data_IF_940540008226
#
_entry.id   IF_940540008226
#
_cell.length_a   1.000
_cell.length_b   1.000
_cell.length_c   1.000
_cell.angle_alpha   90.00
_cell.angle_beta   90.00
_cell.angle_gamma   90.00
#
_symmetry.space_group_name_H-M   'P 1'
#
loop_
_entity.id
_entity.type
_entity.pdbx_description
1 polymer ?
#
# COMPACT_ATOMS: atom_id res chain seq x y z
N UNK A 1 40.43 -74.13 52.71
CA UNK A 1 41.10 -73.61 53.07
C UNK A 1 41.34 -72.90 51.96
N UNK A 2 41.33 -71.62 52.28
CA UNK A 2 42.58 -70.41 51.73
C UNK A 2 42.70 -70.35 50.08
N UNK A 3 42.18 -69.07 49.25
CA UNK A 3 42.38 -67.88 49.52
C UNK A 3 41.92 -66.97 48.48
N UNK A 4 41.68 -65.96 48.94
CA UNK A 4 41.44 -64.40 47.93
C UNK A 4 41.12 -64.05 46.53
N UNK A 5 40.47 -63.42 46.26
CA UNK A 5 40.18 -61.74 46.20
C UNK A 5 40.37 -61.32 44.66
N UNK A 6 39.48 -60.93 43.91
CA UNK A 6 39.47 -59.66 44.12
C UNK A 6 37.61 -59.07 43.26
N UNK A 7 37.32 -58.03 44.39
CA UNK A 7 36.95 -56.15 43.74
C UNK A 7 36.89 -56.20 42.44
N UNK A 8 35.33 -55.97 42.15
CA UNK A 8 34.76 -54.81 41.65
C UNK A 8 33.61 -53.91 41.92
N UNK A 9 33.15 -52.98 42.30
CA UNK A 9 31.71 -51.60 42.74
C UNK A 9 31.87 -51.56 41.07
N UNK A 10 30.55 -51.80 40.82
CA UNK A 10 29.96 -50.88 39.51
C UNK A 10 28.59 -50.04 40.02
N UNK A 11 29.22 -49.11 40.19
CA UNK A 11 27.30 -47.76 40.08
C UNK A 11 27.60 -47.67 38.73
N UNK A 12 26.35 -47.45 37.84
CA UNK A 12 26.04 -46.67 36.83
C UNK A 12 24.14 -46.64 36.49
N UNK A 13 24.62 -45.21 37.26
CA UNK A 13 23.46 -44.27 36.80
C UNK A 13 22.54 -44.61 35.63
N UNK A 14 21.39 -43.92 35.93
CA UNK A 14 19.60 -44.16 35.00
C UNK A 14 20.05 -42.56 34.00
N UNK A 15 20.52 -42.39 32.77
CA UNK A 15 20.07 -41.86 31.65
C UNK A 15 18.96 -41.32 31.57
N UNK A 16 18.24 -41.04 32.25
CA UNK A 16 16.77 -40.41 31.99
C UNK A 16 16.93 -38.98 30.51
N UNK A 17 16.89 -39.76 29.51
CA UNK A 17 16.65 -38.86 28.27
C UNK A 17 15.71 -37.72 27.75
N UNK A 18 16.21 -36.47 28.25
CA UNK A 18 15.38 -35.50 28.00
C UNK A 18 15.62 -35.48 26.57
N UNK A 19 14.07 -35.50 25.92
CA UNK A 19 13.59 -35.55 24.61
C UNK A 19 13.04 -34.02 24.33
N UNK A 20 13.88 -32.96 24.30
CA UNK A 20 13.88 -31.48 23.46
C UNK A 20 13.41 -31.92 22.49
N UNK A 21 11.89 -31.31 22.63
CA UNK A 21 11.05 -30.88 21.85
C UNK A 21 11.74 -29.78 20.76
N UNK A 22 12.06 -30.45 19.60
CA UNK A 22 12.70 -28.85 18.66
C UNK A 22 11.26 -28.40 18.03
N UNK A 23 10.72 -27.75 18.31
CA UNK A 23 9.55 -26.97 17.40
C UNK A 23 9.82 -26.77 16.12
N UNK A 24 9.30 -27.12 15.35
CA UNK A 24 9.49 -27.19 14.08
C UNK A 24 9.79 -26.17 13.25
N UNK A 25 10.93 -25.71 12.75
CA UNK A 25 11.89 -24.77 12.42
C UNK A 25 10.61 -23.68 11.39
N UNK A 26 9.70 -24.35 10.53
CA UNK A 26 8.90 -23.50 9.48
C UNK A 26 8.09 -22.78 10.91
N UNK A 27 7.50 -23.27 12.02
CA UNK A 27 6.26 -22.15 13.14
C UNK A 27 7.27 -21.69 13.33
N UNK A 28 8.36 -21.16 13.30
CA UNK A 28 9.18 -19.55 13.70
C UNK A 28 9.45 -18.73 12.91
N UNK A 29 9.67 -19.29 11.40
CA UNK A 29 9.94 -18.97 9.96
C UNK A 29 8.49 -18.43 9.93
N UNK A 30 7.21 -18.57 9.64
CA UNK A 30 5.96 -17.83 9.67
C UNK A 30 5.42 -16.75 10.50
N UNK A 31 6.36 -16.97 11.99
CA UNK A 31 5.94 -15.93 12.75
C UNK A 31 6.93 -14.38 12.59
N UNK A 32 7.87 -14.75 11.56
CA UNK A 32 8.68 -13.47 11.17
C UNK A 32 7.99 -13.02 9.93
N UNK A 33 7.37 -13.02 9.65
CA UNK A 33 6.08 -11.95 8.34
C UNK A 33 5.34 -10.71 8.71
N UNK A 34 5.35 -10.21 7.64
CA UNK A 34 4.78 -8.69 7.52
C UNK A 34 3.18 -8.65 8.18
N UNK A 35 2.41 -9.75 7.46
CA UNK A 35 1.53 -10.12 7.67
C UNK A 35 0.79 -10.67 9.18
N UNK A 36 2.04 -11.45 9.78
CA UNK A 36 2.03 -12.45 11.15
C UNK A 36 1.84 -11.31 12.24
N UNK A 37 3.00 -10.25 11.30
CA UNK A 37 4.08 -9.03 12.80
C UNK A 37 2.90 -8.42 13.19
N UNK A 38 1.92 -8.01 12.20
CA UNK A 38 0.98 -6.68 12.24
C UNK A 38 -0.74 -7.07 11.94
N UNK A 39 -0.88 -8.31 12.37
CA UNK A 39 -2.37 -9.28 11.99
C UNK A 39 -3.31 -8.95 12.85
N UNK A 40 -3.52 -7.96 14.08
CA UNK A 40 -4.15 -7.92 15.08
C UNK A 40 -4.22 -6.08 15.27
N UNK A 41 -3.30 -5.85 13.85
CA UNK A 41 -3.26 -4.26 13.54
C UNK A 41 -3.61 -3.72 12.36
N UNK A 42 -3.68 -4.04 11.60
CA UNK A 42 -4.15 -3.52 9.90
C UNK A 42 -3.70 -5.13 8.97
N UNK A 43 -4.20 -4.98 7.65
CA UNK A 43 -3.83 -5.58 6.58
C UNK A 43 -2.72 -4.98 6.46
N UNK A 44 -1.79 -6.00 5.77
CA UNK A 44 -0.81 -5.51 4.95
C UNK A 44 -0.63 -6.01 3.57
N UNK A 45 -0.79 -5.10 2.98
CA UNK A 45 -0.50 -5.35 1.52
C UNK A 45 0.28 -4.77 0.22
N UNK A 46 0.43 -5.63 -0.99
CA UNK A 46 1.08 -5.56 -1.64
C UNK A 46 0.65 -4.99 -3.64
N UNK A 47 1.41 -3.72 -4.18
CA UNK A 47 0.65 -3.60 -5.51
C UNK A 47 1.28 -5.15 -6.27
N UNK A 48 0.46 -5.94 -7.33
CA UNK A 48 0.92 -6.79 -8.12
C UNK A 48 0.87 -6.34 -9.46
N UNK A 49 2.03 -6.91 -10.55
CA UNK A 49 1.86 -6.96 -12.07
C UNK A 49 1.12 -8.16 -12.34
N UNK A 50 1.01 -8.54 -13.89
CA UNK A 50 0.25 -9.48 -14.37
C UNK A 50 1.49 -11.01 -14.33
N UNK A 51 2.78 -10.80 -14.09
CA UNK A 51 4.00 -11.46 -14.35
C UNK A 51 3.44 -12.03 -12.81
N UNK A 52 3.44 -11.84 -11.98
CA UNK A 52 3.28 -12.20 -10.39
C UNK A 52 1.84 -13.06 -10.56
N UNK A 53 0.62 -12.37 -11.01
CA UNK A 53 -0.82 -13.26 -10.89
C UNK A 53 -0.67 -14.49 -11.82
N UNK A 54 0.23 -14.64 -12.77
CA UNK A 54 0.44 -15.68 -13.78
C UNK A 54 1.18 -16.43 -13.50
N UNK A 55 2.40 -16.67 -12.16
CA UNK A 55 2.94 -17.35 -11.96
C UNK A 55 4.33 -17.01 -12.47
N UNK A 56 4.48 -15.93 -13.78
CA UNK A 56 5.54 -15.76 -13.94
C UNK A 56 7.16 -15.44 -13.71
N UNK A 57 6.23 -14.83 -12.57
CA UNK A 57 7.55 -14.54 -11.01
C UNK A 57 7.04 -15.31 -9.77
N UNK A 58 7.57 -16.73 -10.65
CA UNK A 58 7.34 -17.23 -8.98
C UNK A 58 8.19 -17.43 -7.85
N UNK A 59 9.10 -16.22 -7.75
CA UNK A 59 10.53 -16.12 -6.86
C UNK A 59 9.38 -15.08 -5.79
N UNK A 60 8.92 -13.81 -6.36
CA UNK A 60 8.10 -12.79 -6.44
C UNK A 60 6.65 -12.96 -5.33
N UNK A 61 6.13 -14.62 -6.11
CA UNK A 61 5.34 -15.00 -5.74
C UNK A 61 4.95 -15.34 -3.86
N UNK A 62 6.22 -16.30 -3.80
CA UNK A 62 6.40 -16.67 -2.95
C UNK A 62 6.84 -16.07 -1.43
N UNK A 63 7.37 -14.83 -1.85
CA UNK A 63 7.24 -13.21 -1.09
C UNK A 63 6.24 -13.53 -1.07
N UNK A 64 5.36 -12.39 -1.43
CA UNK A 64 3.95 -12.31 -1.42
C UNK A 64 3.30 -13.68 -0.53
N UNK A 65 2.90 -14.83 -0.48
CA UNK A 65 2.19 -15.59 0.30
C UNK A 65 2.63 -15.55 1.56
N UNK A 66 4.27 -15.38 1.36
CA UNK A 66 4.76 -15.00 3.29
C UNK A 66 4.17 -13.74 4.09
N UNK A 67 4.13 -12.68 2.95
CA UNK A 67 4.54 -12.02 3.29
C UNK A 67 3.19 -10.97 3.60
N UNK A 68 2.19 -11.11 2.21
CA UNK A 68 1.15 -10.28 2.68
C UNK A 68 -0.94 -10.71 2.70
N UNK A 69 -1.14 -10.02 3.38
CA UNK A 69 -2.83 -10.20 3.55
C UNK A 69 -3.66 -9.56 2.74
N UNK A 70 -3.12 -8.49 1.79
CA UNK A 70 -3.98 -7.67 0.79
C UNK A 70 -3.59 -7.66 -0.75
N UNK A 71 -4.00 -7.16 -2.37
CA UNK A 71 -3.60 -7.24 -2.90
C UNK A 71 -4.08 -5.54 -4.03
N UNK A 72 -3.45 -5.23 -4.57
CA UNK A 72 -3.68 -4.14 -5.58
C UNK A 72 -3.45 -4.27 -6.75
N UNK A 73 -4.30 -4.80 -7.65
CA UNK A 73 -3.81 -4.51 -8.95
C UNK A 73 -3.18 -3.59 -9.54
N UNK A 74 -1.78 -3.13 -10.03
CA UNK A 74 -0.62 -2.13 -10.00
C UNK A 74 -1.60 -1.20 -11.55
N UNK A 75 -1.64 -2.38 -12.38
CA UNK A 75 -1.70 -1.53 -13.75
C UNK A 75 -3.51 -2.23 -14.20
N UNK A 76 -3.71 -3.32 -14.38
CA UNK A 76 -4.12 -4.25 -14.85
C UNK A 76 -6.26 -4.03 -14.92
N UNK A 77 -6.34 -3.08 -14.10
CA UNK A 77 -7.49 -2.23 -13.72
C UNK A 77 -8.18 -1.10 -13.62
N UNK A 78 -6.74 -0.36 -14.77
CA UNK A 78 -7.20 0.99 -15.17
C UNK A 78 -7.56 0.84 -16.28
N UNK A 79 -8.17 2.18 -16.30
CA UNK A 79 -9.44 2.17 -17.80
C UNK A 79 -9.20 2.28 -18.95
N UNK A 80 -7.48 2.77 -19.08
CA UNK A 80 -6.83 2.36 -20.83
C UNK A 80 -6.64 0.80 -20.62
N UNK A 81 -6.31 0.16 -19.51
CA UNK A 81 -6.31 -1.60 -19.90
C UNK A 81 -7.44 -2.06 -20.09
N UNK A 82 -8.66 -1.61 -19.26
CA UNK A 82 -10.49 -2.39 -19.14
C UNK A 82 -11.02 -2.08 -20.32
N UNK A 83 -11.04 -0.79 -20.82
CA UNK A 83 -11.70 -0.12 -22.13
C UNK A 83 -10.49 0.79 -22.78
N UNK A 84 -9.54 -0.08 -23.43
CA UNK A 84 -8.51 1.19 -24.45
C UNK A 84 -9.06 1.60 -25.81
N UNK A 85 -10.23 1.15 -25.96
CA UNK A 85 -10.97 1.72 -27.04
C UNK A 85 -12.80 1.65 -26.64
N UNK A 86 -13.60 2.53 -27.81
CA UNK A 86 -14.88 2.78 -27.11
C UNK A 86 -15.70 0.95 -27.76
N UNK A 87 -15.41 0.26 -28.27
CA UNK A 87 -15.98 -0.79 -28.89
C UNK A 87 -15.23 -2.42 -28.23
N UNK A 88 -13.92 -2.02 -27.63
CA UNK A 88 -13.27 -2.88 -27.12
C UNK A 88 -13.16 -2.52 -25.54
N UNK A 89 -13.16 -3.95 -24.67
CA UNK A 89 -13.00 -4.41 -23.64
C UNK A 89 -12.39 -5.34 -23.50
N UNK A 90 -11.45 -5.65 -21.93
CA UNK A 90 -10.44 -6.38 -22.12
C UNK A 90 -10.41 -6.40 -20.45
N UNK A 91 -11.20 -7.79 -20.02
CA UNK A 91 -10.66 -8.39 -18.49
C UNK A 91 -9.86 -9.73 -18.61
N UNK A 92 -9.28 -9.52 -19.30
CA UNK A 92 -8.48 -10.97 -19.32
C UNK A 92 -7.73 -11.05 -18.20
N UNK A 93 -6.79 -10.01 -18.10
CA UNK A 93 -5.88 -9.97 -16.97
C UNK A 93 -6.48 -9.49 -15.67
N UNK A 94 -7.60 -8.07 -15.60
CA UNK A 94 -8.16 -8.59 -14.32
C UNK A 94 -8.76 -9.17 -13.77
N UNK A 95 -9.53 -10.18 -14.69
CA UNK A 95 -10.35 -11.21 -14.35
C UNK A 95 -9.37 -12.44 -13.61
N UNK A 96 -8.05 -12.59 -13.88
CA UNK A 96 -7.02 -13.65 -13.51
C UNK A 96 -6.70 -12.96 -12.37
N UNK A 97 -6.19 -11.75 -12.19
CA UNK A 97 -5.82 -10.74 -11.08
C UNK A 97 -7.05 -11.39 -9.55
N UNK A 98 -8.43 -11.01 -9.83
CA UNK A 98 -9.53 -10.91 -8.96
C UNK A 98 -9.84 -12.78 -8.64
N UNK A 99 -9.40 -13.52 -9.84
CA UNK A 99 -9.67 -14.84 -9.41
C UNK A 99 -8.12 -15.42 -8.62
N UNK A 100 -6.94 -14.53 -8.74
CA UNK A 100 -5.58 -15.24 -7.97
C UNK A 100 -6.03 -14.99 -6.12
N UNK A 101 -6.73 -13.78 -6.46
CA UNK A 101 -7.30 -13.03 -4.92
C UNK A 101 -7.92 -13.87 -4.20
N UNK A 102 -9.11 -14.08 -5.06
CA UNK A 102 -10.02 -15.02 -4.26
C UNK A 102 -9.11 -16.46 -3.91
N UNK A 103 -8.84 -16.81 -4.76
CA UNK A 103 -8.21 -18.56 -4.39
C UNK A 103 -7.26 -18.46 -3.14
N UNK A 104 -6.27 -17.19 -3.04
CA UNK A 104 -5.53 -17.04 -2.13
C UNK A 104 -6.23 -16.53 -0.81
N UNK A 105 -7.44 -16.02 -0.96
CA UNK A 105 -8.17 -15.42 0.71
C UNK A 105 -7.55 -13.97 0.67
N UNK A 106 -6.95 -13.62 -0.33
CA UNK A 106 -6.64 -11.74 -0.13
C UNK A 106 -7.49 -11.08 0.02
N UNK A 107 -7.32 -10.05 0.62
CA UNK A 107 -8.32 -8.89 0.72
C UNK A 107 -7.82 -8.31 -0.86
N UNK A 108 -8.71 -7.99 -1.82
CA UNK A 108 -8.35 -7.37 -3.44
C UNK A 108 -9.47 -6.13 -2.98
N UNK A 109 -8.02 -5.02 -3.79
CA UNK A 109 -8.86 -3.82 -3.89
C UNK A 109 -8.94 -3.90 -5.76
N UNK A 110 -9.55 -2.94 -5.98
CA UNK A 110 -9.96 -2.53 -7.40
C UNK A 110 -9.06 -1.43 -7.49
N UNK A 111 -8.52 -1.16 -8.48
CA UNK A 111 -7.53 -0.18 -8.71
C UNK A 111 -7.43 0.43 -10.55
N UNK A 112 -8.14 1.03 -10.87
CA UNK A 112 -9.36 2.59 -10.19
C UNK A 112 -10.21 2.81 -10.69
N UNK A 113 -11.36 3.76 -10.48
CA UNK A 113 -12.77 3.73 -11.24
C UNK A 113 -12.28 5.10 -12.18
N UNK A 114 -12.26 5.78 -11.39
CA UNK A 114 -12.34 7.21 -11.88
C UNK A 114 -11.10 7.88 -11.40
N UNK A 115 -10.20 7.82 -12.81
CA UNK A 115 -8.71 9.05 -12.65
C UNK A 115 -8.53 9.52 -13.88
N UNK A 116 -7.87 10.60 -13.78
CA UNK A 116 -7.43 11.72 -15.05
C UNK A 116 -6.49 10.98 -15.72
N UNK A 117 -5.65 10.10 -15.18
CA UNK A 117 -4.39 9.99 -16.12
C UNK A 117 -4.82 8.23 -16.53
N UNK A 118 -3.99 7.65 -17.45
CA UNK A 118 -4.26 6.21 -17.67
C UNK A 118 -5.73 6.21 -17.79
N UNK A 119 -6.38 6.90 -18.41
CA UNK A 119 -8.17 7.06 -19.23
C UNK A 119 -8.10 7.48 -20.51
N UNK A 120 -8.57 6.99 -21.38
CA UNK A 120 -8.09 6.86 -22.53
C UNK A 120 -8.98 8.07 -23.80
N UNK A 121 -8.81 8.83 -24.46
CA UNK A 121 -9.15 10.28 -24.63
C UNK A 121 -10.52 10.02 -25.02
N UNK A 122 -11.07 8.74 -25.95
CA UNK A 122 -12.26 8.60 -26.52
C UNK A 122 -13.69 8.85 -24.95
N UNK A 123 -13.06 8.19 -24.07
CA UNK A 123 -13.92 8.81 -22.48
C UNK A 123 -14.69 10.01 -22.56
N UNK A 124 -14.24 10.57 -23.35
CA UNK A 124 -14.34 12.37 -22.58
C UNK A 124 -15.10 13.12 -24.55
N UNK A 125 -15.33 12.06 -25.36
CA UNK A 125 -15.72 12.52 -26.72
C UNK A 125 -17.17 11.67 -26.82
N UNK A 126 -17.34 12.32 -27.50
CA UNK A 126 -18.60 11.52 -28.36
C UNK A 126 -18.63 11.02 -29.80
N UNK A 127 -19.60 10.60 -30.27
CA UNK A 127 -19.52 9.59 -31.64
C UNK A 127 -18.53 10.57 -32.96
N UNK A 128 -18.71 12.23 -32.76
CA UNK A 128 -18.26 12.74 -33.67
C UNK A 128 -16.86 13.32 -33.25
N UNK A 129 -16.56 13.19 -32.32
CA UNK A 129 -15.14 13.52 -31.45
C UNK A 129 -15.01 14.61 -30.87
N UNK A 130 -16.55 15.32 -30.53
CA UNK A 130 -16.61 16.37 -29.81
C UNK A 130 -16.19 15.95 -28.55
N UNK A 131 -15.74 16.87 -27.79
CA UNK A 131 -16.09 16.48 -25.92
C UNK A 131 -17.84 16.83 -25.77
N UNK A 132 -17.60 15.23 -24.68
CA UNK A 132 -18.85 14.74 -23.77
C UNK A 132 -19.15 16.36 -23.40
N UNK A 133 -20.66 16.50 -23.33
CA UNK A 133 -21.42 17.74 -22.33
C UNK A 133 -21.71 17.08 -20.90
N UNK A 134 -22.10 17.39 -20.07
CA UNK A 134 -22.27 17.31 -18.56
C UNK A 134 -22.64 15.70 -18.57
N UNK A 135 -23.99 15.65 -19.04
CA UNK A 135 -24.67 14.68 -18.38
C UNK A 135 -24.40 13.30 -19.30
N UNK A 136 -23.69 13.62 -20.51
CA UNK A 136 -23.53 12.74 -20.89
C UNK A 136 -22.21 12.14 -20.82
N UNK A 137 -20.88 12.59 -19.89
CA UNK A 137 -20.22 12.38 -19.25
C UNK A 137 -20.41 11.76 -17.72
N UNK A 138 -20.97 11.93 -17.40
CA UNK A 138 -21.86 11.67 -16.09
C UNK A 138 -22.57 10.01 -16.42
N UNK A 139 -23.34 9.67 -17.82
CA UNK A 139 -23.47 8.81 -18.03
C UNK A 139 -22.36 7.98 -18.76
N UNK A 140 -21.36 8.35 -19.48
CA UNK A 140 -19.98 7.43 -19.78
C UNK A 140 -19.46 7.09 -18.07
N UNK A 141 -19.41 7.56 -17.21
CA UNK A 141 -19.05 7.63 -15.95
C UNK A 141 -20.04 6.00 -15.31
N UNK A 142 -21.17 6.74 -15.57
CA UNK A 142 -22.36 5.74 -15.04
C UNK A 142 -21.59 3.95 -15.95
N UNK A 143 -22.03 4.08 -16.88
CA UNK A 143 -21.41 2.89 -17.84
C UNK A 143 -20.53 2.49 -17.32
N UNK A 144 -19.10 2.99 -17.10
CA UNK A 144 -17.85 2.39 -17.12
C UNK A 144 -17.93 1.59 -15.64
N UNK A 145 -18.42 2.27 -14.33
CA UNK A 145 -18.48 2.00 -13.50
C UNK A 145 -19.97 1.01 -13.30
N UNK A 146 -20.78 0.51 -13.56
CA UNK A 146 -21.71 0.06 -13.99
C UNK A 146 -20.85 -1.63 -14.45
N UNK A 147 -20.44 -1.18 -15.62
CA UNK A 147 -19.43 -2.44 -16.38
C UNK A 147 -18.21 -3.25 -15.75
N UNK A 148 -17.45 -2.30 -14.95
CA UNK A 148 -16.44 -2.71 -14.33
C UNK A 148 -16.34 -3.00 -12.64
N UNK A 149 -17.43 -2.07 -11.89
CA UNK A 149 -17.51 -2.51 -10.63
C UNK A 149 -18.43 -3.33 -10.14
N UNK A 150 -19.65 -3.76 -11.64
CA UNK A 150 -20.54 -4.55 -11.21
C UNK A 150 -20.06 -5.97 -11.76
N UNK A 151 -19.34 -6.07 -12.37
CA UNK A 151 -18.35 -7.49 -13.16
C UNK A 151 -18.14 -7.95 -11.89
N UNK A 152 -17.24 -7.25 -10.88
CA UNK A 152 -16.66 -7.95 -9.91
C UNK A 152 -17.08 -7.58 -8.07
N UNK A 153 -18.18 -7.55 -8.52
CA UNK A 153 -19.35 -7.24 -7.28
C UNK A 153 -19.61 -8.81 -6.27
N UNK A 154 -18.86 -8.63 -5.22
CA UNK A 154 -19.25 -9.69 -4.48
C UNK A 154 -17.54 -10.38 -4.63
N UNK A 155 -16.55 -10.36 -5.20
CA UNK A 155 -15.60 -10.64 -5.85
C UNK A 155 -14.03 -9.93 -5.42
N UNK A 156 -14.13 -8.44 -5.41
CA UNK A 156 -13.46 -7.24 -5.14
C UNK A 156 -13.96 -6.85 -3.76
N UNK A 157 -12.91 -6.43 -2.93
CA UNK A 157 -13.37 -6.23 -1.32
C UNK A 157 -13.26 -5.17 -1.13
N UNK A 158 -12.52 -4.12 -1.88
CA UNK A 158 -12.68 -2.36 -2.08
C UNK A 158 -12.29 -1.53 -3.23
N UNK A 159 -12.72 -0.36 -3.12
CA UNK A 159 -12.42 0.36 -4.96
C UNK A 159 -11.88 1.80 -4.42
N UNK A 160 -10.65 1.80 -5.23
CA UNK A 160 -10.68 3.34 -5.35
C UNK A 160 -11.34 3.91 -6.18
N UNK A 161 -12.17 4.45 -5.74
CA UNK A 161 -13.52 5.16 -6.64
C UNK A 161 -13.37 6.81 -7.46
N UNK A 162 -12.33 7.34 -6.43
CA UNK A 162 -12.08 8.56 -7.50
C UNK A 162 -10.25 8.45 -7.05
N UNK A 163 -9.56 8.45 -7.34
CA UNK A 163 -8.10 8.74 -7.62
C UNK A 163 -7.73 10.16 -7.85
N UNK A 164 -6.88 11.35 -7.06
CA UNK A 164 -6.05 11.91 -7.69
C UNK A 164 -6.96 13.41 -7.87
N UNK A 165 -8.24 13.75 -7.27
CA UNK A 165 -8.93 14.29 -7.78
C UNK A 165 -8.94 16.01 -7.32
N UNK A 166 -8.01 15.91 -5.82
CA UNK A 166 -7.50 17.21 -5.33
C UNK A 166 -6.59 17.67 -5.51
N UNK A 167 -6.08 19.01 -5.50
CA UNK A 167 -4.48 19.48 -5.81
C UNK A 167 -4.38 19.96 -4.55
N UNK A 168 -3.02 20.17 -5.13
CA UNK A 168 -1.98 20.50 -3.94
C UNK A 168 -2.67 21.62 -2.83
N UNK A 169 -3.04 22.70 -3.52
CA UNK A 169 -3.63 24.07 -2.66
C UNK A 169 -5.00 23.83 -2.46
N UNK A 170 -5.77 22.08 -2.28
CA UNK A 170 -6.71 21.84 -2.08
C UNK A 170 -8.59 22.13 -2.39
N UNK A 171 -8.06 22.60 -3.54
CA UNK A 171 -8.89 23.00 -4.61
C UNK A 171 -9.02 21.58 -5.43
N UNK A 172 -10.61 21.44 -6.54
CA UNK A 172 -10.63 20.54 -7.06
C UNK A 172 -9.28 20.44 -8.39
N UNK A 173 -8.29 20.06 -9.03
CA UNK A 173 -7.83 19.39 -10.07
C UNK A 173 -8.69 19.75 -11.17
N UNK A 174 -8.04 20.99 -12.28
CA UNK A 174 -8.61 20.96 -13.25
C UNK A 174 -8.22 19.74 -14.15
N UNK A 175 -9.05 18.51 -14.54
CA UNK A 175 -8.80 17.21 -14.62
C UNK A 175 -9.73 17.28 -16.09
N UNK A 176 -9.45 16.17 -17.31
CA UNK A 176 -10.52 15.84 -18.33
C UNK A 176 -12.01 15.48 -17.76
N UNK A 177 -12.33 14.84 -16.60
CA UNK A 177 -13.02 14.85 -15.72
C UNK A 177 -13.72 15.94 -14.83
N UNK A 178 -12.92 16.92 -14.41
CA UNK A 178 -13.92 17.72 -14.01
C UNK A 178 -14.47 18.60 -14.93
N UNK A 179 -13.04 18.61 -15.97
CA UNK A 179 -13.99 19.80 -17.03
C UNK A 179 -15.02 19.11 -17.56
N UNK A 180 -14.99 17.93 -18.04
CA UNK A 180 -16.36 17.41 -18.87
C UNK A 180 -17.47 17.57 -18.18
N UNK A 181 -17.61 17.32 -16.93
CA UNK A 181 -18.86 17.47 -15.83
C UNK A 181 -18.82 18.75 -15.66
N UNK A 182 -17.88 19.46 -15.83
CA UNK A 182 -18.02 21.10 -15.33
C UNK A 182 -18.55 21.23 -13.85
N UNK A 183 -17.78 20.25 -12.33
CA UNK A 183 -18.31 20.82 -11.36
C UNK A 183 -17.95 19.41 -10.64
N UNK A 184 -16.74 19.41 -9.76
CA UNK A 184 -15.27 18.68 -9.08
C UNK A 184 -16.47 18.03 -7.64
N UNK A 185 -17.12 18.42 -7.36
CA UNK A 185 -18.64 17.96 -6.36
C UNK A 185 -19.37 16.80 -6.94
N UNK A 186 -20.14 16.92 -7.97
CA UNK A 186 -21.17 16.67 -8.84
C UNK A 186 -19.93 15.65 -9.45
N UNK A 187 -19.13 15.36 -10.02
CA UNK A 187 -17.65 14.32 -10.29
C UNK A 187 -17.95 12.83 -9.14
N UNK A 188 -17.57 13.87 -8.14
CA UNK A 188 -17.12 12.79 -6.84
C UNK A 188 -18.37 12.32 -6.26
N UNK A 189 -19.35 12.99 -6.60
CA UNK A 189 -20.71 12.69 -5.82
C UNK A 189 -21.23 11.36 -6.69
N UNK A 190 -21.24 11.59 -7.93
CA UNK A 190 -21.82 10.98 -8.53
C UNK A 190 -20.75 9.17 -9.14
N UNK A 191 -19.54 9.92 -8.78
CA UNK A 191 -18.50 8.53 -8.85
C UNK A 191 -19.23 7.32 -8.00
N UNK A 192 -19.44 7.79 -6.71
CA UNK A 192 -19.48 7.01 -5.30
C UNK A 192 -21.36 6.43 -5.10
N UNK A 193 -21.92 7.71 -5.78
CA UNK A 193 -23.09 6.78 -6.29
C UNK A 193 -23.11 5.41 -6.35
N UNK A 194 -22.85 5.90 -8.35
CA UNK A 194 -22.56 4.74 -8.89
C UNK A 194 -22.02 3.53 -8.47
N UNK A 195 -20.43 3.46 -7.60
CA UNK A 195 -19.93 2.65 -7.24
C UNK A 195 -20.56 1.90 -5.78
N UNK A 196 -21.51 2.34 -5.04
CA UNK A 196 -22.47 2.06 -4.31
C UNK A 196 -23.55 1.05 -4.83
N UNK A 197 -24.59 1.76 -5.93
CA UNK A 197 -25.33 1.21 -6.68
C UNK A 197 -24.93 -0.66 -7.06
N UNK A 198 -23.73 -0.20 -8.05
CA UNK A 198 -23.14 -1.33 -8.83
C UNK A 198 -22.13 -2.44 -8.16
N UNK A 199 -21.71 -2.34 -7.24
CA UNK A 199 -20.65 -3.01 -5.99
C UNK A 199 -20.97 -2.93 -4.96
N UNK A 200 -22.72 -3.52 -4.40
CA UNK A 200 -23.15 -3.73 -3.15
C UNK A 200 -22.31 -4.40 -2.23
N UNK A 201 -21.83 -4.14 -1.11
CA UNK A 201 -21.33 -4.85 0.26
C UNK A 201 -19.48 -4.60 0.09
N UNK A 202 -19.70 -3.68 -1.06
CA UNK A 202 -18.07 -3.50 -1.53
C UNK A 202 -17.32 -2.52 -0.43
N UNK A 203 -16.11 -2.25 0.06
CA UNK A 203 -15.88 -0.53 0.44
C UNK A 203 -15.45 0.44 -0.73
N UNK A 204 -15.62 1.50 -0.52
CA UNK A 204 -15.45 2.68 -1.13
C UNK A 204 -14.57 3.70 -0.73
N UNK A 205 -13.32 3.86 -0.91
CA UNK A 205 -12.34 4.49 -0.91
C UNK A 205 -12.09 5.92 -1.90
N UNK A 206 -11.40 6.93 -1.53
CA UNK A 206 -10.88 8.42 -2.47
C UNK A 206 -9.32 7.92 -1.88
N UNK A 207 -8.72 7.81 -3.11
CA UNK A 207 -7.21 7.81 -2.91
C UNK A 207 -6.24 8.94 -3.55
N UNK A 208 -5.47 9.32 -2.64
CA UNK A 208 -4.47 10.37 -3.25
C UNK A 208 -3.15 10.69 -3.02
N UNK A 209 -1.97 10.35 -3.47
CA UNK A 209 -1.23 11.38 -3.10
C UNK A 209 -0.83 12.70 -2.63
N UNK A 210 0.46 12.76 -1.54
CA UNK A 210 0.88 14.36 -0.84
C UNK A 210 -0.39 14.66 -0.22
N UNK A 211 -1.25 13.56 0.02
CA UNK A 211 -2.31 13.26 1.34
C UNK A 211 -2.37 14.03 2.55
N UNK A 212 -0.83 13.77 2.90
CA UNK A 212 -0.27 14.53 4.48
C UNK A 212 -0.05 15.94 4.60
N UNK A 213 0.12 16.58 2.87
CA UNK A 213 -0.14 18.05 2.79
C UNK A 213 -1.24 19.10 3.20
N UNK A 214 -1.25 19.33 4.55
CA UNK A 214 -2.34 20.42 4.84
C UNK A 214 -3.23 21.11 4.11
N UNK A 215 -3.09 21.86 3.33
CA UNK A 215 -3.94 22.51 1.94
C UNK A 215 -4.81 21.47 1.40
N UNK A 216 -3.93 20.13 0.67
CA UNK A 216 -4.39 19.44 0.40
C UNK A 216 -5.67 18.28 0.89
N UNK A 217 -5.28 18.08 1.94
CA UNK A 217 -5.72 17.27 3.52
C UNK A 217 -7.40 18.04 3.92
N UNK A 218 -7.09 19.42 3.69
CA UNK A 218 -8.65 19.95 4.18
C UNK A 218 -9.32 20.16 3.27
N UNK A 219 -8.58 20.33 1.95
CA UNK A 219 -9.32 19.51 0.45
C UNK A 219 -9.86 18.69 0.41
N UNK A 220 -9.59 17.41 0.71
CA UNK A 220 -9.73 16.25 0.96
C UNK A 220 -10.83 15.80 2.02
N UNK A 221 -10.55 16.60 3.21
CA UNK A 221 -11.64 16.56 4.10
C UNK A 221 -13.15 17.12 4.30
N UNK A 222 -12.98 18.91 3.22
CA UNK A 222 -14.20 19.46 2.84
C UNK A 222 -14.75 18.15 1.90
N UNK A 223 -14.16 17.60 1.01
CA UNK A 223 -15.16 16.58 -0.31
C UNK A 223 -15.63 15.76 0.44
N UNK A 224 -15.06 15.18 1.60
CA UNK A 224 -15.73 14.48 2.38
C UNK A 224 -17.17 14.16 3.36
N UNK A 225 -16.91 15.70 3.45
CA UNK A 225 -17.89 16.49 4.30
C UNK A 225 -18.91 16.19 3.28
N UNK A 226 -19.06 16.79 2.47
CA UNK A 226 -20.30 17.25 0.94
C UNK A 226 -20.42 16.00 1.00
N UNK A 227 -19.70 14.71 0.90
CA UNK A 227 -20.30 13.30 0.47
C UNK A 227 -21.49 12.87 1.73
N UNK A 228 -20.51 13.18 2.93
CA UNK A 228 -21.74 12.79 4.35
C UNK A 228 -23.38 13.21 4.18
N UNK A 229 -22.75 14.53 3.99
CA UNK A 229 -23.55 15.70 4.07
C UNK A 229 -24.99 15.42 3.06
N UNK A 230 -24.29 14.94 1.55
CA UNK A 230 -25.56 14.90 0.65
C UNK A 230 -25.87 12.87 1.01
N UNK A 231 -25.67 12.28 2.22
CA UNK A 231 -25.70 10.68 2.30
C UNK A 231 -24.92 9.64 1.84
N UNK A 232 -24.10 10.03 1.11
CA UNK A 232 -23.14 9.53 -0.15
C UNK A 232 -22.51 8.85 0.69
N UNK A 233 -22.14 7.08 0.22
CA UNK A 233 -21.61 6.66 1.20
C UNK A 233 -19.86 6.37 0.64
N UNK A 234 -18.98 6.90 1.85
CA UNK A 234 -17.64 6.38 1.32
C UNK A 234 -17.18 6.10 2.72
N UNK A 235 -16.11 4.94 2.91
CA UNK A 235 -15.63 4.05 3.97
C UNK A 235 -14.41 4.20 4.24
N UNK A 236 -13.53 5.19 3.23
CA UNK A 236 -12.23 5.31 4.02
C UNK A 236 -11.34 6.41 2.87
N UNK A 237 -10.12 7.09 3.10
CA UNK A 237 -9.12 7.34 3.21
C UNK A 237 -7.96 6.75 2.36
N UNK A 238 -7.44 6.61 1.48
CA UNK A 238 -6.33 6.50 0.71
C UNK A 238 -5.00 7.88 0.73
N UNK A 239 -3.97 7.20 1.90
CA UNK A 239 -2.89 7.90 1.36
C UNK A 239 -1.79 7.51 0.60
N UNK A 240 -1.34 7.60 -0.67
CA UNK A 240 -0.45 6.57 -1.18
C UNK A 240 0.63 6.57 -0.61
N UNK A 241 1.05 7.40 -0.18
CA UNK A 241 2.71 7.26 0.78
C UNK A 241 3.54 7.08 -0.16
N UNK A 242 3.79 7.19 -1.60
CA UNK A 242 4.91 7.53 -2.38
C UNK A 242 5.64 8.83 -1.85
N UNK A 243 6.47 8.19 -0.97
CA UNK A 243 7.38 9.16 0.31
C UNK A 243 8.99 9.13 0.01
N UNK A 244 9.72 9.87 0.29
CA UNK A 244 11.18 10.04 0.52
C UNK A 244 12.04 9.59 1.52
N UNK A 245 13.89 9.86 1.34
CA UNK A 245 14.19 9.69 2.71
C UNK A 245 13.70 10.85 4.00
N UNK A 246 13.36 12.15 2.76
CA UNK A 246 13.42 13.63 3.28
C UNK A 246 12.72 14.17 3.50
N UNK A 247 11.21 13.64 2.84
CA UNK A 247 10.10 13.84 3.21
C UNK A 247 8.90 12.47 3.10
N UNK A 248 7.54 13.23 3.53
CA UNK A 248 6.80 14.20 4.21
C UNK A 248 7.75 14.48 5.67
N UNK A 249 7.61 15.39 6.33
CA UNK A 249 7.65 15.39 7.87
C UNK A 249 6.33 14.60 8.49
N UNK A 250 7.13 13.68 9.56
CA UNK A 250 5.82 13.06 10.31
C UNK A 250 4.86 13.15 11.01
N UNK A 251 4.84 14.42 11.22
CA UNK A 251 4.18 15.43 12.05
C UNK A 251 3.23 15.66 10.87
N UNK A 252 3.17 15.66 9.50
CA UNK A 252 2.05 15.74 8.95
C UNK A 252 1.19 14.62 8.08
N UNK A 253 2.53 13.29 8.51
CA UNK A 253 1.25 12.39 8.19
C UNK A 253 0.57 11.65 9.43
N UNK A 254 1.34 11.61 10.89
CA UNK A 254 0.14 11.87 12.05
C UNK A 254 -1.47 12.86 12.13
N UNK A 255 -0.61 14.08 11.58
CA UNK A 255 -2.19 15.34 11.49
C UNK A 255 -3.03 14.97 10.36
N UNK A 256 -2.70 14.43 9.02
CA UNK A 256 -3.50 13.97 7.74
C UNK A 256 -4.39 12.63 8.96
N UNK A 257 -3.78 11.52 9.30
CA UNK A 257 -4.30 9.99 9.52
C UNK A 257 -5.09 10.85 10.88
N UNK A 258 -4.54 12.00 11.45
CA UNK A 258 -5.87 11.83 12.80
C UNK A 258 -7.19 13.01 12.26
N UNK A 259 -6.70 13.81 11.07
CA UNK A 259 -7.93 14.40 9.97
C UNK A 259 -9.11 13.71 9.85
N UNK A 260 -8.21 12.39 9.33
CA UNK A 260 -8.92 11.34 8.14
C UNK A 260 -10.19 10.77 9.35
N UNK A 261 -9.70 9.79 10.06
CA UNK A 261 -9.71 9.21 11.01
C UNK A 261 -11.39 10.04 11.78
N UNK A 262 -10.89 11.42 12.59
CA UNK A 262 -12.06 12.02 12.64
C UNK A 262 -13.40 12.27 11.84
N UNK A 263 -13.18 11.67 10.76
CA UNK A 263 -14.74 11.84 9.78
C UNK A 263 -15.21 10.35 9.77
N UNK A 264 -14.64 9.77 10.66
CA UNK A 264 -15.85 8.43 10.75
C UNK A 264 -15.22 7.10 9.96
N UNK A 265 -13.86 7.36 9.31
CA UNK A 265 -13.21 6.64 8.44
C UNK A 265 -12.95 5.99 8.54
N UNK A 266 -12.07 4.87 7.64
CA UNK A 266 -11.16 4.28 7.67
C UNK A 266 -9.90 5.23 7.14
N UNK A 267 -8.82 4.78 7.58
CA UNK A 267 -7.36 5.11 7.08
C UNK A 267 -6.36 4.26 6.21
N UNK A 268 -5.80 4.41 5.34
CA UNK A 268 -4.84 3.39 4.78
C UNK A 268 -3.67 4.03 4.22
N UNK A 269 -2.66 3.38 4.23
CA UNK A 269 -1.38 3.64 3.32
C UNK A 269 -1.96 2.55 2.03
N UNK A 270 -1.18 3.11 0.92
CA UNK A 270 -2.08 1.83 -0.36
C UNK A 270 -0.98 2.30 -1.34
N UNK A 271 0.26 2.77 -1.36
CA UNK A 271 1.00 2.93 -2.31
C UNK A 271 2.18 3.22 -1.89
N UNK A 272 2.29 2.34 -0.65
CA UNK A 272 3.74 2.58 -0.16
C UNK A 272 5.08 2.49 -0.42
N UNK A 273 6.33 3.23 -0.79
CA UNK A 273 7.61 3.26 -1.17
C UNK A 273 8.68 4.33 -0.38
N UNK A 274 9.75 4.39 -0.20
CA UNK A 274 10.55 5.65 -0.60
C UNK A 274 11.82 5.50 -1.13
N UNK A 275 11.68 6.94 -1.79
CA UNK A 275 12.60 6.94 -2.38
C UNK A 275 13.95 7.36 -2.01
N UNK A 276 15.03 7.29 -2.64
CA UNK A 276 16.33 7.04 -2.10
C UNK A 276 17.33 7.89 -2.64
N UNK A 277 16.64 8.28 -4.24
CA UNK A 277 17.70 8.64 -5.36
C UNK A 277 17.53 10.62 -5.13
N UNK A 278 18.77 11.19 -5.58
CA UNK A 278 18.64 12.34 -5.11
C UNK A 278 17.56 13.45 -6.11
N UNK A 279 17.65 14.54 -5.62
CA UNK A 279 15.99 14.89 -6.01
C UNK A 279 14.72 14.66 -5.55
N UNK A 280 14.73 13.43 -5.68
CA UNK A 280 13.07 12.71 -6.00
C UNK A 280 12.90 12.23 -4.66
N UNK A 281 13.91 11.81 -3.62
CA UNK A 281 13.86 11.78 -2.31
C UNK A 281 13.68 12.79 -1.32
N UNK A 282 13.66 14.05 -1.84
CA UNK A 282 13.25 15.01 -1.42
C UNK A 282 11.72 16.10 -1.77
N UNK A 283 11.21 15.44 -2.51
CA UNK A 283 9.50 15.52 -2.95
C UNK A 283 9.24 14.68 -3.93
N UNK A 284 7.90 14.29 -4.03
CA UNK A 284 7.12 13.26 -4.78
C UNK A 284 7.07 14.58 -5.95
N UNK A 285 7.27 14.19 -7.10
CA UNK A 285 7.47 14.99 -8.68
C UNK A 285 6.41 14.49 -9.45
N UNK A 286 5.96 15.14 -10.03
CA UNK A 286 4.57 14.97 -10.87
C UNK A 286 4.71 14.94 -12.71
N UNK A 287 3.93 15.18 -13.48
CA UNK A 287 4.39 15.48 -15.03
C UNK A 287 5.39 14.96 -15.42
N UNK A 288 5.75 15.08 -16.59
CA UNK A 288 7.01 14.49 -17.92
C UNK A 288 8.02 15.22 -17.91
N UNK A 289 7.98 16.84 -17.02
CA UNK A 289 9.09 17.55 -17.22
C UNK A 289 10.55 16.28 -16.94
N UNK A 290 10.99 15.98 -15.65
CA UNK A 290 12.28 15.10 -15.41
C UNK A 290 12.27 13.63 -16.52
N UNK A 291 11.24 13.98 -17.81
CA UNK A 291 11.34 12.61 -18.86
C UNK A 291 12.18 13.45 -20.07
N UNK A 292 12.85 14.60 -20.03
CA UNK A 292 13.19 15.26 -20.86
C UNK A 292 14.69 14.84 -21.20
N UNK A 293 14.78 14.65 -22.40
CA UNK A 293 16.33 13.87 -23.05
C UNK A 293 17.34 14.54 -22.05
N UNK A 294 17.19 15.94 -21.96
CA UNK A 294 18.61 16.20 -21.07
C UNK A 294 19.07 15.67 -19.94
N UNK A 295 18.61 14.83 -19.13
CA UNK A 295 18.21 14.53 -17.67
C UNK A 295 19.21 12.79 -17.98
N UNK A 296 19.31 12.56 -19.36
CA UNK A 296 19.84 11.23 -19.80
C UNK A 296 21.15 11.95 -19.89
N UNK A 297 21.98 13.15 -19.80
CA UNK A 297 23.16 13.34 -20.23
C UNK A 297 24.13 13.30 -19.00
N UNK A 298 25.49 12.75 -19.78
CA UNK A 298 26.51 11.95 -18.75
C UNK A 298 26.13 12.91 -17.43
N UNK A 299 26.46 14.61 -16.79
CA UNK A 299 26.45 15.06 -16.15
C UNK A 299 25.27 14.86 -14.95
N UNK A 300 24.02 15.24 -15.66
CA UNK A 300 22.30 14.41 -14.56
C UNK A 300 22.78 13.48 -14.30
N UNK A 301 22.82 12.70 -15.44
CA UNK A 301 23.19 10.68 -14.77
C UNK A 301 23.62 10.52 -13.66
N UNK A 302 24.93 11.19 -13.66
CA UNK A 302 26.33 11.72 -12.47
C UNK A 302 25.55 11.54 -11.32
N UNK A 303 24.20 12.49 -11.18
CA UNK A 303 24.28 13.19 -10.14
C UNK A 303 22.53 12.51 -9.80
N UNK A 304 21.87 12.10 -10.70
CA UNK A 304 20.47 11.89 -10.51
C UNK A 304 20.25 10.13 -10.79
N UNK A 305 21.36 9.19 -10.63
CA UNK A 305 21.14 7.89 -10.88
C UNK A 305 22.63 6.93 -10.03
N UNK A 306 23.12 8.17 -8.64
CA UNK A 306 24.37 7.72 -8.40
C UNK A 306 24.65 5.91 -7.55
N UNK A 307 23.39 4.76 -8.05
CA UNK A 307 23.39 3.95 -6.57
C UNK A 307 22.90 2.58 -7.95
N UNK A 308 23.87 2.61 -9.33
CA UNK A 308 23.59 1.84 -10.53
C UNK A 308 24.23 0.42 -9.52
N UNK A 309 25.12 0.26 -8.46
CA UNK A 309 26.12 -1.10 -7.91
C UNK A 309 25.02 -1.35 -6.77
N UNK A 310 24.25 -0.68 -6.53
CA UNK A 310 23.65 -1.33 -4.87
C UNK A 310 24.16 0.11 -4.42
N UNK A 311 23.17 0.04 -3.46
CA UNK A 311 23.29 1.23 -2.11
C UNK A 311 24.58 1.35 -1.10
N UNK A 312 25.04 2.45 -1.09
CA UNK A 312 25.77 2.69 0.16
C UNK A 312 25.55 2.08 1.25
N UNK A 313 25.99 1.64 2.48
CA UNK A 313 25.45 1.19 3.30
C UNK A 313 24.59 2.19 4.55
N UNK A 314 25.31 3.21 4.28
CA UNK A 314 24.70 4.65 4.46
C UNK A 314 23.51 4.76 4.50
N UNK A 315 22.84 4.57 3.05
CA UNK A 315 21.87 4.92 2.59
C UNK A 315 21.03 3.97 2.90
N UNK A 316 22.07 2.65 2.69
CA UNK A 316 20.58 1.20 3.65
C UNK A 316 20.18 1.58 4.56
N UNK A 317 20.74 1.82 5.34
CA UNK A 317 20.15 2.16 7.32
C UNK A 317 19.34 3.59 7.11
N UNK A 318 19.50 4.59 6.35
CA UNK A 318 18.78 5.81 6.51
C UNK A 318 17.09 5.26 5.79
N UNK A 319 17.48 4.24 4.54
CA UNK A 319 16.23 4.07 4.42
C UNK A 319 15.15 2.72 5.31
N UNK A 320 16.07 2.10 5.96
CA UNK A 320 15.59 1.01 7.29
C UNK A 320 15.07 1.96 8.70
N UNK A 321 15.88 2.83 8.82
CA UNK A 321 15.34 3.61 9.44
C UNK A 321 14.05 4.60 8.95
N UNK A 322 14.03 5.27 8.19
CA UNK A 322 12.95 5.81 7.77
C UNK A 322 11.91 4.73 7.88
N UNK A 323 11.92 3.93 6.90
CA UNK A 323 10.71 2.56 7.69
C UNK A 323 10.39 2.14 8.78
N UNK A 324 11.41 2.20 9.54
CA UNK A 324 10.64 2.34 10.79
C UNK A 324 10.31 3.41 11.25
N UNK A 325 10.70 4.23 11.17
CA UNK A 325 9.85 5.29 11.54
C UNK A 325 8.37 5.78 11.05
N UNK A 326 8.24 5.44 9.91
CA UNK A 326 6.91 5.01 9.37
C UNK A 326 6.04 4.07 9.92
N UNK A 327 6.79 3.00 9.67
CA UNK A 327 5.98 1.77 10.99
C UNK A 327 5.58 2.01 12.22
N UNK A 328 6.67 2.82 12.72
CA UNK A 328 5.91 3.03 14.27
C UNK A 328 4.96 4.53 14.46
N UNK A 329 4.52 5.16 13.31
CA UNK A 329 3.73 6.16 13.12
C UNK A 329 2.27 5.10 13.17
N UNK A 330 1.94 4.02 12.09
CA UNK A 330 1.40 3.27 11.83
C UNK A 330 0.64 2.59 12.62
N UNK A 331 1.94 1.75 13.62
CA UNK A 331 1.40 0.96 14.93
C UNK A 331 0.91 1.54 15.69
N UNK A 332 1.12 3.04 15.89
CA UNK A 332 0.99 4.00 17.21
C UNK A 332 -0.86 4.22 16.52
N UNK A 333 -0.94 4.48 15.78
CA UNK A 333 -2.26 4.99 15.10
C UNK A 333 -3.19 3.42 14.46
N UNK A 334 -2.77 2.54 14.67
CA UNK A 334 -3.38 1.59 14.51
C UNK A 334 -4.95 0.94 14.91
N UNK A 335 -5.79 1.98 15.51
CA UNK A 335 -7.01 1.58 15.68
C UNK A 335 -7.57 2.38 14.72
N UNK A 336 -6.96 3.16 13.95
CA UNK A 336 -8.00 4.12 12.88
C UNK A 336 -7.26 3.58 11.47
N UNK A 337 -6.02 3.11 10.96
CA UNK A 337 -5.63 2.59 10.02
C UNK A 337 -6.12 1.28 9.65
N UNK A 338 -6.89 1.00 9.00
CA UNK A 338 -7.25 -0.26 8.19
C UNK A 338 -6.13 -1.42 7.62
N UNK A 339 -4.97 -0.42 6.99
CA UNK A 339 -4.45 -1.59 5.94
C UNK A 339 -3.04 -0.24 5.46
N UNK A 340 -2.13 -0.95 5.07
CA UNK A 340 -0.70 -0.57 4.73
C UNK A 340 -0.34 -1.42 3.68
N UNK A 341 -0.34 -0.90 2.50
CA UNK A 341 0.14 -1.69 0.98
C UNK A 341 1.39 -1.04 0.93
N UNK A 342 2.63 -1.68 0.43
CA UNK A 342 3.75 -1.39 -0.27
C UNK A 342 3.14 -1.49 -1.86
N UNK A 343 3.77 -0.53 -2.74
CA UNK A 343 3.77 -0.22 -4.28
C UNK A 343 4.84 -0.61 -4.91
N UNK A 344 4.52 -2.54 -4.83
CA UNK A 344 5.67 -3.60 -5.33
C UNK A 344 5.94 -4.37 -4.70
N UNK A 345 6.60 -5.72 -4.68
CA UNK A 345 7.14 -6.78 -4.26
C UNK A 345 8.76 -6.06 -4.12
N UNK A 346 9.61 -5.76 -5.00
CA UNK A 346 11.40 -5.70 -4.90
C UNK A 346 11.14 -4.86 -5.72
N UNK A 347 12.83 -4.14 -5.38
CA UNK A 347 13.14 -3.42 -5.82
C UNK A 347 13.29 -3.03 -7.53
N UNK A 348 13.58 -4.19 -8.34
CA UNK A 348 13.87 -4.19 -9.72
C UNK A 348 12.40 -3.93 -10.49
N UNK A 349 11.47 -4.23 -9.95
CA UNK A 349 9.76 -4.11 -10.65
C UNK A 349 8.93 -2.68 -10.02
N UNK A 350 9.99 -2.39 -9.24
CA UNK A 350 9.39 -0.79 -8.99
C UNK A 350 8.99 0.60 -10.38
N UNK A 351 7.84 1.19 -10.07
CA UNK A 351 7.76 2.09 -10.99
C UNK A 351 8.60 3.09 -10.89
N UNK A 352 9.27 3.53 -9.91
CA UNK A 352 10.67 4.37 -9.64
C UNK A 352 11.79 4.46 -9.87
N UNK A 353 11.42 2.90 -10.54
CA UNK A 353 13.33 2.85 -11.46
C UNK A 353 13.10 3.94 -12.61
N UNK A 354 11.64 3.91 -13.46
CA UNK A 354 11.36 4.79 -14.77
C UNK A 354 10.75 6.20 -14.50
N UNK A 355 9.94 6.29 -13.43
CA UNK A 355 9.45 7.48 -12.72
C UNK A 355 10.15 8.36 -11.93
N UNK A 356 10.15 9.79 -11.72
CA UNK A 356 10.12 10.74 -12.95
C UNK A 356 10.69 10.79 -14.10
N UNK A 357 12.26 10.35 -13.34
CA UNK A 357 13.62 10.39 -14.66
C UNK A 357 13.10 8.61 -15.31
N UNK A 358 13.41 8.44 -16.14
CA UNK A 358 13.74 6.86 -16.97
C UNK A 358 15.13 6.50 -16.65
N UNK A 359 14.80 4.98 -16.87
CA UNK A 359 16.33 4.49 -16.53
C UNK A 359 17.19 4.71 -15.55
N UNK A 360 16.25 4.72 -14.31
CA UNK A 360 17.51 5.04 -13.18
C UNK A 360 17.32 3.66 -12.22
N UNK A 361 18.21 3.64 -11.09
CA UNK A 361 18.20 2.07 -10.30
C UNK A 361 17.96 2.30 -9.14
N UNK A 362 16.47 2.79 -8.88
CA UNK A 362 16.27 3.16 -7.57
C UNK A 362 15.85 1.60 -6.56
N UNK A 363 15.45 1.95 -5.02
CA UNK A 363 15.87 1.11 -3.94
C UNK A 363 14.70 1.44 -3.43
N UNK A 364 13.59 1.11 -3.69
CA UNK A 364 12.22 2.04 -2.25
C UNK A 364 11.10 1.49 -1.68
N UNK A 365 11.82 -0.15 -1.75
CA UNK A 365 10.86 -1.54 -1.27
C UNK A 365 11.88 -2.16 -0.38
N UNK A 366 11.23 -2.87 0.54
CA UNK A 366 11.33 -3.72 1.44
C UNK A 366 12.29 -5.36 1.01
N UNK A 367 12.15 -5.51 -0.42
CA UNK A 367 13.47 -6.35 -1.18
C UNK A 367 14.36 -6.31 -2.12
N UNK A 368 15.25 -6.45 -2.13
CA UNK A 368 16.14 -6.17 -3.47
C UNK A 368 16.08 -7.01 -4.69
N UNK A 369 16.82 -7.08 -5.75
CA UNK A 369 16.34 -7.19 -7.31
C UNK A 369 17.02 -8.49 -6.82
N UNK A 370 17.11 -9.45 -6.47
CA UNK A 370 17.50 -11.16 -6.03
C UNK A 370 16.34 -11.34 -5.20
N UNK A 371 15.22 -10.48 -4.81
CA UNK A 371 14.14 -10.88 -3.80
C UNK A 371 14.82 -11.31 -2.27
N UNK A 372 15.85 -10.61 -1.65
CA UNK A 372 16.49 -11.07 -0.58
C UNK A 372 15.93 -9.87 0.53
N UNK A 373 15.50 -9.86 1.76
CA UNK A 373 15.02 -9.29 2.60
C UNK A 373 16.25 -8.01 2.77
N UNK A 374 15.91 -6.45 2.66
CA UNK A 374 16.54 -5.43 3.20
C UNK A 374 16.55 -5.30 4.33
N UNK A 375 17.84 -4.74 5.28
CA UNK A 375 17.62 -3.85 5.95
C UNK A 375 16.08 -3.50 6.90
N UNK A 376 15.70 -2.80 5.89
CA UNK A 376 14.28 -2.40 6.13
C UNK A 376 13.24 -3.06 6.18
N UNK A 377 12.94 -3.89 5.67
CA UNK A 377 12.49 -5.45 6.31
C UNK A 377 12.63 -5.78 8.12
N UNK A 378 13.54 -5.84 8.44
CA UNK A 378 13.83 -6.24 9.50
C UNK A 378 13.62 -5.20 10.69
N UNK A 379 13.60 -4.09 10.02
CA UNK A 379 13.53 -2.36 11.09
C UNK A 379 11.93 -2.45 10.79
N UNK A 380 11.10 -2.75 9.76
CA UNK A 380 9.81 -2.84 10.10
C UNK A 380 9.24 -4.01 10.93
N UNK A 381 9.75 -5.07 11.11
CA UNK A 381 9.33 -6.36 11.70
C UNK A 381 9.69 -5.84 13.40
N UNK A 382 10.87 -5.10 14.00
CA UNK A 382 10.83 -4.68 15.18
C UNK A 382 10.42 -4.25 15.30
N UNK A 383 9.51 -3.06 14.82
CA UNK A 383 8.42 -2.37 15.42
C UNK A 383 6.98 -3.15 15.95
N UNK A 384 6.88 -3.82 15.49
CA UNK A 384 5.56 -5.10 15.86
C UNK A 384 6.16 -5.50 17.10
N UNK A 385 7.35 -5.65 17.70
CA UNK A 385 8.18 -6.20 19.14
C UNK A 385 7.84 -5.15 20.20
N UNK A 386 8.86 -4.06 19.28
CA UNK A 386 9.01 -3.01 20.26
C UNK A 386 7.89 -2.79 21.09
N UNK A 387 6.51 -2.32 20.61
CA UNK A 387 5.55 -2.25 21.44
C UNK A 387 4.89 -3.34 22.60
N UNK A 388 5.01 -4.51 22.27
CA UNK A 388 5.10 -5.71 23.11
C UNK A 388 5.67 -5.89 24.64
N UNK A 389 6.87 -4.98 24.32
CA UNK A 389 7.42 -5.42 25.82
C UNK A 389 7.48 -3.84 26.57
N UNK A 390 7.02 -2.72 26.08
CA UNK A 390 6.40 -1.49 26.90
C UNK A 390 5.02 -1.90 27.09
N UNK A 391 4.61 -2.88 27.37
CA UNK A 391 2.79 -3.23 27.56
C UNK A 391 3.12 -3.79 29.05
N UNK A 392 4.12 -4.52 28.98
CA UNK A 392 4.38 -5.79 30.13
C UNK A 392 5.03 -4.93 31.11
N UNK A 393 5.87 -4.01 31.10
CA UNK A 393 5.77 -2.96 31.81
C UNK A 393 5.48 -2.01 33.27
N UNK A 394 3.83 -2.13 33.18
CA UNK A 394 2.92 -1.09 33.66
C UNK A 394 2.64 -2.40 34.92
N UNK A 395 3.39 -2.38 35.61
CA UNK A 395 3.53 -3.18 37.19
C UNK A 395 2.25 -2.34 37.91
N UNK A 396 1.18 -3.41 38.16
CA UNK A 396 0.43 -3.30 39.02
C UNK A 396 0.79 -2.17 40.51
N UNK A 397 -0.97 -1.32 40.52
CA UNK A 397 -0.12 -0.11 42.24
C UNK A 397 -0.21 -1.38 42.77
N UNK A 398 0.67 -0.83 43.76
CA UNK A 398 1.14 -1.36 45.40
C UNK A 398 -0.06 -1.73 45.94
N UNK A 399 -0.21 -2.47 46.88
CA UNK A 399 -1.81 -2.95 47.52
C UNK A 399 -1.87 -2.00 48.25
N UNK A 400 -2.64 -1.55 48.72
CA UNK A 400 -3.32 -0.46 49.10
C UNK A 400 -3.06 -0.97 51.06
N UNK A 401 -2.60 -0.35 51.77
CA UNK A 401 -1.74 -0.83 53.15
C UNK A 401 -3.59 -0.11 54.01
N UNK A 402 -4.27 -0.87 54.01
CA UNK A 402 -5.52 -0.34 54.79
C UNK A 402 -4.98 -0.41 56.26
N UNK A 403 -4.87 0.89 56.95
CA UNK A 403 -4.90 1.19 58.30
C UNK A 403 -6.47 0.77 58.98
N UNK A 404 -5.77 0.38 59.92
CA UNK A 404 -7.20 -0.42 60.98
C UNK A 404 -6.76 -0.15 62.16
N UNK A 405 -7.74 0.69 63.10
CA UNK A 405 -7.65 1.35 63.96
C UNK A 405 -6.45 1.64 65.14
#
# INVERSE_FOLDING_TARGET
MTSTASCQRRSAWAIVMLMLLAAPLHARDAANSLKASFRDDFLVGVAVNDDIVRGRDPASLKLLERHFNAITAENVMKAEVLHPQQDRWDFSAADAFVEFGRKRRLFVVGHTLVWHNQTPDWFFRDANGQPNQRDAQIERMRQYIEKVAGRYAGRVDAWDVVNEVIDDDGSYRDTSWVRAVGDGDLLVQQAFRFAQQYAPGTELYYNDFNAWRPEKRDGIVRMVRKLQAAGIRIDGIGMQGHWGLNYPATADIEAAIDAYAALGLKVMITELDVDVLPLTREGQVIGTVMAHKQFQLPEFKRYLDPYQQGLPVEVQQRLAERYAELFRIFHRKRAVIARVSLWGVHDGMSWKNDYPVPHRTNHPLLFDRQRQPKPALAAVLSVATESATTSSSIAAPPPTVAATP
#
